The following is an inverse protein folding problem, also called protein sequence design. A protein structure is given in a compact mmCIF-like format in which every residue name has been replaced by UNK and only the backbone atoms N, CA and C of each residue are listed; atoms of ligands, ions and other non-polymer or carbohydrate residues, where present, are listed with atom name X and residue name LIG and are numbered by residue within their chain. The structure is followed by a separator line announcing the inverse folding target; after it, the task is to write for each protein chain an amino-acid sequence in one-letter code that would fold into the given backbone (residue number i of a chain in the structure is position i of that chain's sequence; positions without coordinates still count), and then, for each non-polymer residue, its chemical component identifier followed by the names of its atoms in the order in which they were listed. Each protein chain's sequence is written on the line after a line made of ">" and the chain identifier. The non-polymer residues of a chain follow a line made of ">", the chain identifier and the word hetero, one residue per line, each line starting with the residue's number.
data_IF_966064918843
#
_entry.id   IF_966064918843
#
_cell.length_a   1.000
_cell.length_b   1.000
_cell.length_c   1.000
_cell.angle_alpha   90.00
_cell.angle_beta   90.00
_cell.angle_gamma   90.00
#
_symmetry.space_group_name_H-M   'P 1'
#
loop_
_entity.id
_entity.type
_entity.pdbx_description
1 polymer ?
#
# COMPACT_ATOMS: atom_id res chain seq x y z
N UNK A 1 6.41 14.69 -2.10
CA UNK A 1 4.62 14.27 -2.54
C UNK A 1 3.80 13.46 -2.09
N UNK A 2 2.85 13.37 -0.49
CA UNK A 2 3.06 12.49 -0.21
C UNK A 2 2.25 10.90 -0.66
N UNK A 3 3.17 10.09 -0.81
CA UNK A 3 2.11 8.73 -0.62
C UNK A 3 0.85 8.51 -0.51
N UNK A 4 0.15 8.49 -1.69
CA UNK A 4 -1.16 7.97 -0.86
C UNK A 4 -1.28 6.74 -1.57
N UNK A 5 -1.35 6.00 -0.06
CA UNK A 5 -2.04 4.26 -0.06
C UNK A 5 -2.96 3.84 -0.67
N UNK A 6 -3.83 3.92 -1.74
CA UNK A 6 -4.44 3.93 -2.29
C UNK A 6 -4.48 2.77 -3.02
N UNK A 7 -6.15 1.96 -3.72
CA UNK A 7 -6.00 0.83 -3.78
C UNK A 7 -5.10 0.70 -5.09
N UNK A 8 -5.05 1.78 -6.36
CA UNK A 8 -4.06 1.31 -7.05
C UNK A 8 -2.48 1.12 -6.56
N UNK A 9 -2.19 2.21 -6.06
CA UNK A 9 -0.63 1.90 -5.24
C UNK A 9 -0.61 0.68 -4.34
N UNK A 10 -1.61 0.81 -4.07
CA UNK A 10 -1.58 -1.06 -3.07
C UNK A 10 -1.37 -2.16 -4.40
N UNK A 11 -2.35 -2.33 -5.26
CA UNK A 11 -2.25 -3.21 -6.71
C UNK A 11 -1.35 -3.25 -7.01
N UNK A 12 -0.56 -2.23 -7.82
CA UNK A 12 1.02 -2.10 -8.57
C UNK A 12 1.97 -2.60 -7.54
N UNK A 13 1.97 -2.36 -6.68
CA UNK A 13 3.29 -2.54 -5.68
C UNK A 13 3.12 -4.18 -5.43
N UNK A 14 1.82 -4.76 -5.32
CA UNK A 14 1.93 -6.06 -4.89
C UNK A 14 1.52 -6.64 -6.17
N UNK A 15 1.45 -6.71 -7.74
CA UNK A 15 1.46 -7.39 -8.62
C UNK A 15 0.63 -7.80 -8.94
N UNK A 16 -1.16 -6.95 -8.51
CA UNK A 16 -2.17 -7.59 -8.46
C UNK A 16 -3.04 -6.55 -9.31
N UNK A 17 -3.41 -7.33 -10.61
CA UNK A 17 -4.07 -6.53 -11.79
C UNK A 17 -5.81 -6.66 -11.52
N UNK A 18 -6.39 -6.96 -10.36
CA UNK A 18 -7.53 -6.86 -10.39
C UNK A 18 -8.42 -6.30 -9.07
N UNK A 19 -8.81 -5.63 -8.80
CA UNK A 19 -9.81 -5.61 -7.39
C UNK A 19 -10.20 -7.01 -6.37
N UNK A 20 -10.53 -8.21 -7.19
CA UNK A 20 -10.62 -9.25 -6.97
C UNK A 20 -9.95 -9.68 -6.57
N UNK A 21 -8.69 -9.85 -6.92
CA UNK A 21 -7.16 -9.86 -6.02
C UNK A 21 -7.06 -9.79 -4.78
N UNK A 22 -6.75 -8.50 -5.07
CA UNK A 22 -6.52 -7.65 -3.40
C UNK A 22 -8.12 -7.98 -2.48
N UNK A 23 -9.00 -8.26 -2.76
CA UNK A 23 -10.10 -8.55 -2.04
C UNK A 23 -10.31 -9.67 -1.23
N UNK A 24 -9.19 -10.72 -2.48
CA UNK A 24 -9.11 -12.44 -1.59
C UNK A 24 -7.57 -11.93 -0.62
N UNK A 25 -6.64 -11.00 -0.80
CA UNK A 25 -5.81 -10.85 0.00
C UNK A 25 -6.24 -10.19 1.70
N UNK A 26 -7.44 -9.33 1.70
CA UNK A 26 -8.42 -9.06 2.67
C UNK A 26 -8.97 -9.56 3.28
N UNK A 27 -9.64 -11.11 2.45
CA UNK A 27 -10.77 -11.72 3.21
C UNK A 27 -12.08 -10.55 3.17
N UNK A 28 -12.24 -10.16 2.01
CA UNK A 28 -13.20 -9.17 1.80
C UNK A 28 -14.09 -9.62 0.01
N UNK A 29 -15.33 -9.35 -0.21
CA UNK A 29 -16.05 -9.13 -0.89
C UNK A 29 -15.43 -8.41 -2.37
N UNK A 30 -15.24 -8.97 -3.54
CA UNK A 30 -14.86 -7.58 -4.81
C UNK A 30 -15.78 -5.97 -4.94
N UNK A 31 -16.99 -6.36 -4.28
CA UNK A 31 -17.71 -5.16 -4.07
C UNK A 31 -17.64 -3.83 -3.52
N UNK A 32 -16.98 -4.55 -1.75
CA UNK A 32 -16.41 -3.89 -0.89
C UNK A 32 -15.29 -3.02 -1.37
N UNK A 33 -14.36 -3.83 -1.98
CA UNK A 33 -12.81 -3.27 -2.78
C UNK A 33 -13.25 -1.66 -3.79
N UNK A 34 -14.53 -2.46 -4.51
CA UNK A 34 -14.76 -1.37 -5.43
C UNK A 34 -15.11 -0.50 -5.16
N UNK A 35 -15.97 -0.03 -3.90
CA UNK A 35 -16.65 0.99 -2.99
C UNK A 35 -15.11 1.95 -2.34
N UNK A 36 -13.97 1.51 -2.08
CA UNK A 36 -12.62 2.34 -2.42
C UNK A 36 -12.29 3.52 -2.97
N UNK A 37 -11.84 4.49 -2.50
CA UNK A 37 -11.72 5.32 -3.35
C UNK A 37 -10.93 5.34 -4.24
N UNK A 38 -10.79 5.46 -5.55
CA UNK A 38 -10.03 5.00 -6.43
C UNK A 38 -8.27 5.76 -6.52
N UNK A 39 -8.14 6.93 -5.91
CA UNK A 39 -6.85 7.73 -5.49
C UNK A 39 -6.83 8.37 -4.39
N UNK A 40 -8.08 7.52 -3.21
CA UNK A 40 -7.76 8.13 -1.88
C UNK A 40 -7.21 7.27 -1.16
N UNK A 41 -7.01 7.14 0.09
CA UNK A 41 -6.43 6.13 1.63
C UNK A 41 -7.20 5.42 1.40
N UNK A 42 -6.86 4.01 1.06
CA UNK A 42 -7.82 2.72 1.75
C UNK A 42 -8.10 3.11 3.31
N UNK A 43 -9.50 2.25 3.68
CA UNK A 43 -9.30 2.29 4.89
C UNK A 43 -8.96 1.68 6.06
N UNK A 44 -8.85 2.61 7.08
CA UNK A 44 -7.55 2.36 8.24
C UNK A 44 -7.24 1.19 8.69
N UNK A 45 -8.07 -0.13 8.90
CA UNK A 45 -8.05 -1.06 9.42
C UNK A 45 -7.07 -1.80 8.32
N UNK A 46 -7.81 -1.91 6.51
CA UNK A 46 -6.73 -2.37 5.76
C UNK A 46 -5.33 -2.24 5.87
N UNK A 47 -5.17 -0.10 5.63
CA UNK A 47 -3.68 -0.10 5.69
C UNK A 47 -2.87 -0.95 6.95
N UNK A 48 -3.40 -0.84 8.10
CA UNK A 48 -2.44 -1.50 8.93
C UNK A 48 -2.61 -2.29 8.83
N UNK A 49 -3.44 -3.67 8.49
CA UNK A 49 -3.02 -4.98 7.89
C UNK A 49 -1.40 -4.96 6.68
N UNK A 50 -1.93 -4.56 6.00
CA UNK A 50 -0.86 -4.16 4.96
C UNK A 50 0.31 -3.61 5.75
N UNK A 51 0.70 -3.05 6.45
CA UNK A 51 1.32 -2.96 7.46
C UNK A 51 2.38 -3.39 8.24
N UNK A 52 1.32 -4.53 8.49
CA UNK A 52 2.44 -5.87 9.44
C UNK A 52 2.30 -6.86 8.44
N UNK A 53 1.52 -6.85 7.38
CA UNK A 53 1.97 -8.18 6.40
C UNK A 53 3.31 -7.84 5.15
N UNK A 54 2.89 -6.51 4.97
CA UNK A 54 3.96 -6.33 3.77
C UNK A 54 4.49 -5.26 4.19
N UNK A 55 5.60 -4.49 5.35
CA UNK A 55 6.28 -3.87 5.57
C UNK A 55 6.93 -3.00 4.63
N UNK A 56 7.46 -3.74 3.52
CA UNK A 56 7.70 -3.23 2.21
C UNK A 56 6.99 -2.63 1.19
N UNK A 57 5.65 -2.13 1.62
CA UNK A 57 5.41 -1.41 0.90
C UNK A 57 5.44 -0.21 1.48
N UNK A 58 5.53 0.05 2.72
CA UNK A 58 5.42 1.73 3.16
C UNK A 58 7.11 1.89 3.81
N UNK A 59 8.01 2.39 2.50
CA UNK A 59 9.01 2.79 2.95
C UNK A 59 9.27 3.35 4.23
N UNK A 60 9.49 3.84 5.31
CA UNK A 60 10.33 4.55 6.02
C UNK A 60 11.19 5.41 5.13
N UNK A 61 10.38 6.78 5.20
CA UNK A 61 10.99 7.57 5.21
C UNK A 61 12.24 7.62 6.01
N UNK A 62 13.33 6.87 5.73
CA UNK A 62 14.81 6.77 5.61
C UNK A 62 15.25 8.43 5.08
N UNK A 63 15.34 9.09 5.42
CA UNK A 63 16.49 9.84 5.00
C UNK A 63 17.54 9.23 4.25
N UNK A 64 17.76 9.38 3.05
CA UNK A 64 19.17 8.92 2.30
C UNK A 64 20.03 10.42 3.40
N UNK A 65 20.52 9.93 4.38
CA UNK A 65 21.45 10.84 4.68
C UNK A 65 22.72 10.16 3.93
N UNK A 66 23.43 10.93 3.46
CA UNK A 66 24.55 11.05 2.36
C UNK A 66 25.24 10.17 3.32
N UNK A 67 26.07 8.75 2.48
CA UNK A 67 26.98 8.46 3.02
C UNK A 67 28.00 9.61 3.04
N UNK A 68 28.59 10.59 3.84
CA UNK A 68 29.73 11.54 4.24
C UNK A 68 30.87 10.02 4.47
N UNK A 69 31.22 8.91 3.86
CA UNK A 69 32.19 8.25 3.69
C UNK A 69 33.75 9.74 3.79
N UNK A 70 33.63 9.88 4.71
CA UNK A 70 35.39 11.01 4.87
C UNK A 70 36.36 10.08 5.42
N UNK A 71 37.10 9.93 4.48
CA UNK A 71 38.85 9.36 4.46
C UNK A 71 39.03 9.20 5.95
#
# INVERSE_FOLDING_TARGET
>A
MFVVWSKYYVRDRLGLQTDSQLAKLFGVSRSAVSQWPRNGMIPPLRRYMLQQQYPMLFPSEEPEDGGDSAD
#
